data_IF_102565350367
#
_entry.id   IF_102565350367
#
_cell.length_a   1.000
_cell.length_b   1.000
_cell.length_c   1.000
_cell.angle_alpha   90.00
_cell.angle_beta   90.00
_cell.angle_gamma   90.00
#
_symmetry.space_group_name_H-M   'P 1'
#
loop_
_entity.id
_entity.type
_entity.pdbx_description
1 polymer ?
#
# COMPACT_ATOMS: atom_id res chain seq x y z
N UNK A 1 -4.24 -19.87 18.21
CA UNK A 1 -4.33 -20.19 16.32
C UNK A 1 -2.73 -20.58 15.74
N UNK A 2 -2.14 -19.93 16.29
CA UNK A 2 -0.18 -20.66 15.89
C UNK A 2 0.13 -20.22 14.46
N UNK A 3 -0.01 -18.90 14.02
CA UNK A 3 -0.15 -18.11 13.07
C UNK A 3 1.55 -18.23 12.68
N UNK A 4 2.23 -18.60 11.35
CA UNK A 4 3.51 -18.06 10.92
C UNK A 4 3.84 -17.66 10.31
N UNK A 5 2.52 -17.38 9.22
CA UNK A 5 2.60 -15.71 8.55
C UNK A 5 0.77 -15.66 8.56
N UNK A 6 0.73 -13.95 8.36
CA UNK A 6 -0.65 -13.17 8.29
C UNK A 6 -0.47 -12.77 6.99
N UNK A 7 -1.18 -12.83 5.98
CA UNK A 7 -1.39 -12.58 4.51
C UNK A 7 -2.63 -11.37 4.86
N UNK A 8 -2.00 -10.49 4.53
CA UNK A 8 -2.71 -8.52 4.09
C UNK A 8 -2.26 -8.04 2.95
N UNK A 9 -3.03 -6.82 2.52
CA UNK A 9 -2.85 -5.95 2.02
C UNK A 9 -2.19 -4.45 2.40
N UNK A 10 -1.61 -3.53 1.93
CA UNK A 10 -1.42 -2.32 1.68
C UNK A 10 -2.55 -1.53 1.23
N UNK A 11 -3.43 -0.70 2.00
CA UNK A 11 -4.36 0.10 1.22
C UNK A 11 -3.55 1.25 0.46
N UNK A 12 -3.21 0.97 -0.87
CA UNK A 12 -2.62 2.24 -1.55
C UNK A 12 -3.14 3.50 -1.24
N UNK A 13 -4.83 3.88 -0.90
CA UNK A 13 -5.17 4.96 -0.55
C UNK A 13 -4.71 5.39 0.85
N UNK A 14 -3.92 4.92 1.86
CA UNK A 14 -3.33 4.87 2.80
C UNK A 14 -2.19 5.68 2.67
N UNK A 15 -1.28 5.38 1.68
CA UNK A 15 0.09 5.62 1.56
C UNK A 15 -0.20 6.92 0.45
N UNK A 16 -0.93 7.00 -0.89
CA UNK A 16 -0.93 8.27 -1.31
C UNK A 16 -3.08 8.40 -0.95
N UNK A 17 -3.54 9.12 -0.96
CA UNK A 17 -4.70 9.24 -0.71
C UNK A 17 -5.81 9.53 -2.05
N UNK A 18 -5.35 10.35 -3.11
CA UNK A 18 -5.22 10.73 -4.49
C UNK A 18 -4.38 9.56 -5.15
N UNK A 19 -3.19 9.16 -5.08
CA UNK A 19 -2.65 8.23 -5.39
C UNK A 19 -1.82 8.79 -6.56
N UNK A 20 -1.72 9.90 -7.06
CA UNK A 20 -1.02 11.31 -7.88
C UNK A 20 -0.28 11.91 -7.01
N UNK A 21 -0.16 11.99 -5.65
CA UNK A 21 0.88 12.48 -5.15
C UNK A 21 1.96 12.13 -5.32
N UNK A 22 3.49 13.47 -4.93
CA UNK A 22 4.66 12.95 -5.00
C UNK A 22 5.10 12.67 -3.64
N UNK A 23 4.49 12.79 -2.60
CA UNK A 23 5.15 12.72 -0.80
C UNK A 23 3.99 11.59 -0.71
N UNK A 24 4.20 10.61 0.09
CA UNK A 24 3.12 9.65 0.92
C UNK A 24 2.92 10.05 1.74
N UNK A 25 1.91 9.61 2.55
CA UNK A 25 1.13 9.92 4.07
C UNK A 25 2.04 9.69 5.01
N UNK A 26 2.71 10.01 5.77
CA UNK A 26 3.53 9.51 6.85
C UNK A 26 2.80 8.53 7.83
N UNK A 27 1.45 9.33 8.05
CA UNK A 27 0.91 8.70 9.03
C UNK A 27 -0.01 7.12 8.48
N UNK A 28 -0.16 7.13 6.92
CA UNK A 28 -0.24 5.44 6.28
C UNK A 28 0.64 4.60 6.52
N UNK A 29 2.01 4.83 6.47
CA UNK A 29 3.41 4.37 6.92
C UNK A 29 3.60 3.79 8.02
N UNK A 30 3.30 4.76 9.04
CA UNK A 30 3.68 4.47 10.44
C UNK A 30 2.57 3.36 11.05
N UNK A 31 1.39 3.49 10.81
CA UNK A 31 0.59 2.36 10.24
C UNK A 31 0.09 0.84 10.26
N UNK A 32 1.53 0.67 9.27
CA UNK A 32 1.83 -0.40 8.72
C UNK A 32 3.20 -1.12 9.50
N UNK A 33 3.84 0.48 9.69
CA UNK A 33 5.44 -0.44 10.73
C UNK A 33 4.85 -0.63 12.13
N UNK A 34 4.06 0.04 12.53
CA UNK A 34 3.47 -0.64 13.97
C UNK A 34 2.63 -2.02 13.58
N UNK A 35 1.73 -2.41 12.14
CA UNK A 35 1.17 -3.59 12.16
C UNK A 35 2.19 -4.81 12.29
N UNK A 36 3.23 -4.64 11.46
CA UNK A 36 4.65 -5.13 11.25
C UNK A 36 5.30 -5.43 12.09
N UNK A 37 5.54 -4.56 12.86
CA UNK A 37 6.59 -4.61 14.58
C UNK A 37 5.64 -5.60 15.38
N UNK A 38 3.71 -5.72 15.34
CA UNK A 38 3.32 -6.40 16.43
C UNK A 38 3.58 -7.90 15.72
N UNK A 39 2.85 -7.71 14.61
CA UNK A 39 3.21 -9.15 13.88
C UNK A 39 5.06 -10.06 14.54
N UNK A 40 6.05 -9.25 13.92
CA UNK A 40 6.88 -9.80 14.28
C UNK A 40 7.35 -10.17 15.46
N UNK A 41 6.80 -9.29 16.27
CA UNK A 41 7.07 -9.56 18.14
C UNK A 41 6.10 -10.93 18.27
N UNK A 42 5.26 -11.18 17.59
CA UNK A 42 4.37 -12.59 17.71
C UNK A 42 4.98 -14.03 16.64
N UNK A 43 6.28 -13.19 16.48
CA UNK A 43 7.41 -14.12 15.25
C UNK A 43 6.19 -14.61 14.18
N UNK A 44 5.13 -14.20 13.22
CA UNK A 44 4.50 -13.70 12.28
C UNK A 44 4.98 -13.15 11.14
N UNK A 45 5.14 -14.06 10.12
CA UNK A 45 5.58 -13.18 9.14
C UNK A 45 4.81 -12.73 8.33
N UNK A 46 4.87 -11.63 8.01
CA UNK A 46 3.83 -10.67 6.73
C UNK A 46 4.16 -10.85 5.55
N UNK A 47 2.43 -11.45 4.73
CA UNK A 47 2.48 -11.53 3.53
C UNK A 47 1.98 -10.99 2.90
N UNK A 48 2.61 -9.42 1.95
CA UNK A 48 1.91 -8.54 1.64
C UNK A 48 1.82 -8.60 -0.01
N UNK A 49 0.29 -8.69 -0.03
CA UNK A 49 -0.36 -8.50 -1.18
C UNK A 49 -0.48 -6.51 -1.87
N UNK A 50 0.29 -6.04 -2.63
CA UNK A 50 0.25 -4.64 -2.65
C UNK A 50 -1.21 -4.10 -3.39
N UNK A 51 -1.91 -4.73 -4.19
CA UNK A 51 -2.76 -4.06 -4.80
C UNK A 51 -3.86 -4.96 -4.89
N UNK A 52 -5.03 -4.82 -3.92
CA UNK A 52 -6.14 -5.78 -4.00
C UNK A 52 -7.57 -4.98 -3.78
N UNK A 53 -7.95 -4.88 -4.95
CA UNK A 53 -9.22 -4.36 -5.36
C UNK A 53 -9.20 -2.82 -4.94
N UNK A 54 -8.31 -1.67 -4.35
CA UNK A 54 -8.31 -1.21 -3.92
C UNK A 54 -7.55 0.21 -3.86
N UNK A 55 -7.67 0.30 -5.20
CA UNK A 55 -7.06 1.64 -6.04
C UNK A 55 -7.42 3.08 -5.21
N UNK A 56 -7.23 4.15 -4.96
CA UNK A 56 -7.16 5.48 -5.07
C UNK A 56 -8.69 5.94 -5.71
N UNK A 57 -9.66 6.47 -5.40
CA UNK A 57 -11.00 6.65 -6.13
C UNK A 57 -10.47 7.69 -7.11
N UNK A 58 -9.73 8.72 -6.45
CA UNK A 58 -9.74 9.81 -7.27
C UNK A 58 -8.37 9.65 -8.78
N UNK A 59 -7.77 8.32 -8.86
CA UNK A 59 -7.11 8.23 -9.93
C UNK A 59 -7.96 6.95 -10.96
N UNK A 60 -9.26 6.52 -10.41
CA UNK A 60 -10.23 6.02 -10.94
C UNK A 60 -11.16 7.06 -11.82
N UNK A 61 -11.31 8.32 -11.18
CA UNK A 61 -12.73 9.42 -11.50
C UNK A 61 -11.50 10.64 -12.44
N UNK A 62 -10.61 10.41 -12.32
CA UNK A 62 -8.99 11.81 -13.38
C UNK A 62 -8.71 11.10 -14.19
N UNK A 63 -8.23 10.10 -14.12
CA UNK A 63 -7.56 9.28 -14.92
C UNK A 63 -8.39 7.77 -15.57
N UNK A 64 -9.32 7.82 -15.41
CA UNK A 64 -10.46 6.70 -15.85
C UNK A 64 -9.37 5.81 -15.55
N UNK A 65 -9.17 5.50 -14.25
CA UNK A 65 -8.33 4.41 -13.63
C UNK A 65 -7.05 3.33 -14.84
N UNK A 66 -6.95 2.46 -14.63
CA UNK A 66 -5.90 1.45 -15.22
C UNK A 66 -5.97 1.53 -16.87
N UNK A 67 -7.21 2.48 -17.60
CA UNK A 67 -6.81 2.64 -18.93
C UNK A 67 -6.00 3.52 -19.24
N UNK A 68 -5.50 4.66 -18.61
CA UNK A 68 -4.62 5.16 -18.40
C UNK A 68 -3.40 4.64 -18.07
N UNK A 69 -2.26 5.39 -19.32
CA UNK A 69 -0.72 4.75 -18.59
C UNK A 69 -0.61 4.80 -17.65
N UNK A 70 -0.03 6.60 -17.51
CA UNK A 70 0.43 7.38 -15.77
C UNK A 70 0.01 6.46 -15.19
N UNK A 71 -1.30 5.38 -14.97
CA UNK A 71 -1.22 4.57 -13.44
C UNK A 71 -0.04 3.66 -13.49
N UNK A 72 0.76 3.50 -14.39
CA UNK A 72 1.79 2.61 -14.10
C UNK A 72 2.68 3.34 -13.47
N UNK A 73 3.10 4.78 -13.82
CA UNK A 73 4.31 5.48 -12.75
C UNK A 73 3.24 6.06 -11.58
N UNK A 74 2.37 6.09 -11.29
CA UNK A 74 1.75 6.05 -10.04
C UNK A 74 2.13 5.00 -9.23
N UNK A 75 1.67 3.82 -10.02
CA UNK A 75 1.48 2.43 -8.73
C UNK A 75 3.08 2.14 -8.05
N UNK A 76 3.83 2.14 -9.67
CA UNK A 76 5.36 2.18 -9.13
C UNK A 76 5.91 3.09 -8.15
N UNK A 77 5.60 4.34 -7.68
CA UNK A 77 5.95 5.37 -7.40
C UNK A 77 5.59 4.54 -5.53
N UNK A 78 4.14 4.51 -6.05
CA UNK A 78 3.23 3.33 -4.51
C UNK A 78 4.24 2.32 -4.22
N UNK A 79 4.48 1.62 -5.06
CA UNK A 79 5.30 0.20 -5.00
C UNK A 79 7.25 0.21 -3.99
N UNK A 80 7.12 1.60 -4.96
CA UNK A 80 8.56 2.26 -4.38
C UNK A 80 8.79 2.76 -3.27
N UNK A 81 7.86 3.54 -2.58
CA UNK A 81 7.51 3.89 -1.21
C UNK A 81 7.38 2.73 -0.40
N UNK A 82 6.51 1.75 -0.70
CA UNK A 82 7.04 0.63 0.64
C UNK A 82 7.51 -0.49 0.65
N UNK A 83 8.22 -0.54 -0.76
CA UNK A 83 9.41 -1.35 -0.70
C UNK A 83 10.81 -0.96 -0.04
N UNK A 84 11.11 0.48 0.30
CA UNK A 84 12.11 1.50 0.71
C UNK A 84 12.00 1.69 2.16
N UNK A 85 10.88 1.49 2.70
CA UNK A 85 10.14 1.73 4.39
C UNK A 85 11.22 0.85 5.36
#
# INVERSE_FOLDING_TARGET
MGFKVFRTSIAWSRIFPNGDETEPNEAGLQFYDDLFDELLAHNIEPLITLSHYETPLHLSKTYDGWVNRKMIDFYENYVRTVFNR
#
